data_IF_631208529182
#
_entry.id   IF_631208529182
#
_cell.length_a   1.000
_cell.length_b   1.000
_cell.length_c   1.000
_cell.angle_alpha   90.00
_cell.angle_beta   90.00
_cell.angle_gamma   90.00
#
_symmetry.space_group_name_H-M   'P 1'
#
loop_
_entity.id
_entity.type
_entity.pdbx_description
1 polymer ?
#
# COMPACT_ATOMS: atom_id res chain seq x y z
N UNK A 1 -26.83 -19.14 30.18
CA UNK A 1 -25.56 -20.03 31.29
C UNK A 1 -24.52 -19.39 30.83
N UNK A 2 -24.04 -18.13 31.38
CA UNK A 2 -23.15 -17.72 32.81
C UNK A 2 -21.67 -18.54 31.77
N UNK A 3 -20.42 -17.37 32.12
CA UNK A 3 -19.25 -17.45 31.90
C UNK A 3 -18.38 -18.54 32.19
N UNK A 4 -17.42 -18.83 31.68
CA UNK A 4 -15.61 -18.95 31.32
C UNK A 4 -14.85 -18.75 29.77
N UNK A 5 -14.14 -16.87 30.25
CA UNK A 5 -13.11 -16.56 30.73
C UNK A 5 -11.59 -17.62 30.56
N UNK A 6 -11.04 -18.39 29.98
CA UNK A 6 -9.97 -18.31 29.68
C UNK A 6 -9.61 -17.33 27.97
N UNK A 7 -8.67 -16.73 28.10
CA UNK A 7 -7.47 -16.33 28.38
C UNK A 7 -6.52 -17.93 28.25
N UNK A 8 -5.75 -17.53 27.06
CA UNK A 8 -4.77 -18.37 27.14
C UNK A 8 -4.88 -19.69 25.96
N UNK A 9 -6.23 -19.83 25.37
CA UNK A 9 -6.43 -20.72 24.04
C UNK A 9 -5.52 -20.15 22.49
N UNK A 10 -5.10 -21.28 22.25
CA UNK A 10 -4.79 -20.69 21.03
C UNK A 10 -5.84 -20.23 19.52
N UNK A 11 -6.86 -20.80 20.14
CA UNK A 11 -8.10 -19.87 19.00
C UNK A 11 -8.40 -18.78 19.52
N UNK A 12 -7.93 -18.43 21.25
CA UNK A 12 -8.08 -17.04 21.29
C UNK A 12 -7.25 -15.99 20.97
N UNK A 13 -5.97 -17.13 20.77
CA UNK A 13 -4.48 -16.25 20.30
C UNK A 13 -4.96 -15.39 18.47
N UNK A 14 -5.31 -16.80 17.97
CA UNK A 14 -5.63 -16.65 17.13
C UNK A 14 -6.90 -15.56 16.37
N UNK A 15 -8.12 -15.18 17.11
CA UNK A 15 -8.83 -14.38 16.95
C UNK A 15 -8.29 -12.54 17.63
N UNK A 16 -7.45 -12.97 18.45
CA UNK A 16 -6.40 -11.69 18.65
C UNK A 16 -5.90 -10.87 17.69
N UNK A 17 -5.26 -12.00 16.78
CA UNK A 17 -4.02 -11.47 16.09
C UNK A 17 -5.12 -11.32 14.45
N UNK A 18 -5.87 -11.48 13.99
CA UNK A 18 -7.19 -11.20 13.11
C UNK A 18 -7.90 -10.09 13.21
N UNK A 19 -7.86 -9.44 14.19
CA UNK A 19 -8.87 -8.46 14.54
C UNK A 19 -7.53 -6.97 14.29
N UNK A 20 -8.53 -6.30 13.48
CA UNK A 20 -8.38 -4.78 13.20
C UNK A 20 -8.40 -3.85 14.37
N UNK A 21 -7.71 -2.96 14.47
CA UNK A 21 -8.29 -1.99 15.46
C UNK A 21 -9.07 -1.22 15.00
N UNK A 22 -10.32 -0.93 15.14
CA UNK A 22 -11.58 -0.40 14.67
C UNK A 22 -11.73 1.14 15.44
N UNK A 23 -11.90 2.20 14.89
CA UNK A 23 -13.03 3.23 15.23
C UNK A 23 -13.77 3.90 14.62
N UNK A 24 -15.17 3.85 14.92
CA UNK A 24 -15.47 3.90 16.79
C UNK A 24 -15.84 2.37 16.69
N UNK A 25 -15.70 2.06 17.67
CA UNK A 25 -15.96 0.35 18.41
C UNK A 25 -17.15 0.22 18.46
N UNK A 26 -17.40 -1.01 17.41
CA UNK A 26 -18.50 -2.03 17.56
C UNK A 26 -18.79 -3.06 16.45
N UNK A 27 -19.79 -3.41 16.30
CA UNK A 27 -19.76 -4.56 15.35
C UNK A 27 -19.86 -3.93 13.69
N UNK A 28 -18.76 -3.47 12.61
CA UNK A 28 -18.61 -3.26 11.55
C UNK A 28 -19.36 -2.52 10.52
N UNK A 29 -19.92 -1.35 11.04
CA UNK A 29 -20.85 -0.65 10.34
C UNK A 29 -20.07 0.06 8.92
N UNK A 30 -20.25 0.84 8.19
CA UNK A 30 -19.33 1.07 6.92
C UNK A 30 -18.98 1.93 7.47
N UNK A 31 -19.30 2.82 8.41
CA UNK A 31 -18.36 3.83 9.02
C UNK A 31 -17.36 3.75 10.00
N UNK A 32 -16.66 2.66 10.23
CA UNK A 32 -15.95 1.39 10.96
C UNK A 32 -14.09 2.10 10.53
N UNK A 33 -13.59 2.35 10.66
CA UNK A 33 -12.12 2.99 9.66
C UNK A 33 -11.16 1.66 10.87
N UNK A 34 -10.62 0.98 9.80
CA UNK A 34 -9.25 0.43 10.78
C UNK A 34 -7.79 0.89 10.84
N UNK A 35 -8.00 1.59 11.97
CA UNK A 35 -7.16 2.93 12.06
C UNK A 35 -5.26 2.38 12.00
N UNK A 36 -5.03 0.52 12.49
CA UNK A 36 -3.96 0.49 12.78
C UNK A 36 -3.54 0.35 11.03
N UNK A 37 -4.21 -0.43 9.95
CA UNK A 37 -4.07 -0.64 8.74
C UNK A 37 -3.92 0.84 7.90
N UNK A 38 -4.73 1.45 8.64
CA UNK A 38 -4.68 3.03 7.92
C UNK A 38 -3.24 3.89 8.64
N UNK A 39 -3.07 3.96 9.37
CA UNK A 39 -1.71 4.20 10.10
C UNK A 39 -0.17 3.52 9.56
N UNK A 40 -0.26 2.52 9.76
CA UNK A 40 0.98 1.68 8.70
C UNK A 40 0.77 2.04 7.72
N UNK A 41 -0.02 2.09 6.86
CA UNK A 41 -0.10 2.39 5.15
C UNK A 41 0.29 3.53 5.04
N UNK A 42 -0.13 4.55 5.78
CA UNK A 42 0.15 6.59 5.49
C UNK A 42 1.72 6.07 6.11
N UNK A 43 2.68 5.52 7.47
CA UNK A 43 3.68 5.47 8.12
C UNK A 43 4.26 4.90 6.96
N UNK A 44 4.12 3.91 6.19
CA UNK A 44 5.36 3.08 5.21
C UNK A 44 5.13 3.96 4.35
N UNK A 45 4.02 4.75 3.83
CA UNK A 45 4.44 5.72 2.43
C UNK A 45 5.15 6.97 2.65
N UNK A 46 5.12 7.92 3.92
CA UNK A 46 5.79 8.94 4.38
C UNK A 46 7.22 8.61 4.56
N UNK A 47 7.44 7.30 5.12
CA UNK A 47 8.94 6.53 4.99
C UNK A 47 9.40 6.56 3.78
N UNK A 48 8.73 5.79 2.69
CA UNK A 48 9.25 5.77 1.16
C UNK A 48 9.17 7.04 0.63
N UNK A 49 8.48 7.79 0.77
CA UNK A 49 8.29 9.44 0.05
C UNK A 49 9.75 10.29 0.61
N UNK A 50 9.55 10.22 2.29
CA UNK A 50 10.79 10.76 2.88
C UNK A 50 12.51 9.80 2.06
N UNK A 51 12.57 8.74 2.32
CA UNK A 51 13.51 8.26 1.70
C UNK A 51 13.71 8.13 0.46
N UNK A 52 12.76 8.65 -0.47
CA UNK A 52 13.25 8.90 -1.92
C UNK A 52 13.86 10.34 -2.08
N UNK A 53 12.84 11.40 -0.96
CA UNK A 53 12.95 12.24 -0.74
C UNK A 53 14.92 13.14 -0.76
N UNK A 54 14.97 12.23 0.36
CA UNK A 54 16.75 12.14 0.99
C UNK A 54 17.75 11.73 -0.03
N UNK A 55 17.13 10.59 -0.81
CA UNK A 55 17.98 10.27 -2.29
C UNK A 55 18.08 11.63 -3.21
N UNK A 56 17.19 11.62 -3.40
CA UNK A 56 17.00 12.73 -4.34
C UNK A 56 17.95 14.21 -4.66
N UNK A 57 17.57 14.55 -2.87
CA UNK A 57 18.46 15.85 -2.31
C UNK A 57 19.91 15.96 -1.99
N UNK A 58 20.45 14.82 -2.25
CA UNK A 58 21.85 14.16 -2.09
C UNK A 58 22.05 13.59 -3.36
N UNK A 59 21.45 13.70 -4.34
CA UNK A 59 22.12 13.22 -5.61
C UNK A 59 22.82 14.00 -6.09
N UNK A 60 24.07 13.88 -6.73
CA UNK A 60 25.56 13.70 -7.54
C UNK A 60 25.48 13.40 -8.47
N UNK A 61 25.88 14.01 -9.67
CA UNK A 61 26.46 13.43 -10.76
C UNK A 61 27.90 13.43 -10.54
N UNK A 62 28.25 13.21 -10.32
CA UNK A 62 29.56 12.38 -10.04
C UNK A 62 29.35 10.80 -9.59
N UNK A 63 30.17 10.49 -8.80
CA UNK A 63 30.18 9.28 -7.94
C UNK A 63 28.93 8.77 -7.37
N UNK A 64 28.05 8.16 -7.42
CA UNK A 64 27.04 8.27 -6.79
C UNK A 64 27.55 7.85 -4.72
N UNK A 65 27.12 8.07 -4.29
CA UNK A 65 26.87 7.17 -2.43
C UNK A 65 26.01 5.66 -2.82
N UNK A 66 26.39 5.02 -2.01
CA UNK A 66 25.57 3.51 -1.70
C UNK A 66 24.15 3.25 -1.54
N UNK A 67 23.56 4.45 -0.85
CA UNK A 67 21.91 4.92 -1.15
C UNK A 67 21.54 5.50 -2.04
N UNK A 68 22.14 6.25 -2.40
CA UNK A 68 21.99 6.79 -4.25
C UNK A 68 21.90 5.96 -4.88
N UNK A 69 23.28 5.08 -5.32
CA UNK A 69 23.13 4.19 -6.33
C UNK A 69 21.76 3.03 -6.30
N UNK A 70 21.09 2.68 -5.03
CA UNK A 70 20.39 1.73 -4.99
C UNK A 70 19.07 2.29 -5.26
N UNK A 71 18.73 3.35 -4.95
CA UNK A 71 17.35 4.06 -5.38
C UNK A 71 17.50 4.51 -6.86
N UNK A 72 18.91 4.39 -7.49
CA UNK A 72 18.67 4.80 -8.77
C UNK A 72 18.20 3.41 -9.33
N UNK A 73 19.18 2.39 -9.10
CA UNK A 73 18.78 1.16 -9.65
C UNK A 73 17.60 0.90 -9.25
N UNK A 74 16.85 1.17 -8.27
CA UNK A 74 15.51 0.87 -8.17
C UNK A 74 14.12 1.52 -9.60
N UNK A 75 14.56 3.22 -9.62
CA UNK A 75 13.87 3.63 -10.18
C UNK A 75 14.42 3.69 -11.54
N UNK A 76 15.34 2.89 -12.00
CA UNK A 76 16.02 2.32 -13.58
C UNK A 76 15.03 0.97 -13.93
N UNK A 77 15.09 0.12 -12.83
CA UNK A 77 14.13 -0.93 -12.87
C UNK A 77 12.71 -0.26 -13.38
N UNK A 78 12.26 -0.04 -12.54
CA UNK A 78 10.48 0.67 -12.79
C UNK A 78 10.73 1.46 -14.11
N UNK A 79 11.65 2.43 -14.59
CA UNK A 79 11.24 3.08 -15.62
C UNK A 79 11.64 2.25 -17.01
N UNK A 80 12.36 1.18 -16.93
CA UNK A 80 12.28 0.11 -18.04
C UNK A 80 11.35 -0.76 -17.95
N UNK A 81 10.68 -1.15 -17.08
CA UNK A 81 9.21 -1.88 -16.61
C UNK A 81 7.93 -0.98 -17.63
N UNK A 82 8.09 0.09 -17.14
CA UNK A 82 6.91 1.28 -17.84
C UNK A 82 7.37 1.32 -19.41
N UNK A 83 8.61 1.24 -19.82
CA UNK A 83 8.91 1.57 -20.74
C UNK A 83 8.68 0.70 -22.20
N UNK A 84 8.87 -0.73 -21.53
CA UNK A 84 8.28 -1.92 -22.19
C UNK A 84 6.98 -2.19 -22.52
N UNK A 85 6.46 -1.48 -21.39
CA UNK A 85 5.01 -2.19 -20.95
C UNK A 85 4.38 -1.07 -21.95
N UNK A 86 4.45 0.03 -22.22
CA UNK A 86 4.38 1.66 -22.90
C UNK A 86 4.85 2.73 -23.47
N UNK A 87 4.60 2.76 -24.60
CA UNK A 87 5.46 3.43 -25.68
C UNK A 87 5.11 4.96 -25.70
N UNK A 88 3.89 5.38 -25.07
CA UNK A 88 3.72 6.40 -25.22
C UNK A 88 4.09 7.85 -24.37
N UNK A 89 3.87 9.33 -24.59
CA UNK A 89 4.32 10.34 -23.94
C UNK A 89 4.19 10.63 -22.21
N UNK A 90 3.42 9.62 -21.77
CA UNK A 90 3.11 9.95 -20.34
C UNK A 90 3.94 10.00 -19.49
N UNK A 91 4.09 11.04 -19.36
CA UNK A 91 5.18 11.24 -17.74
C UNK A 91 4.42 10.86 -16.79
N UNK A 92 3.03 11.00 -16.68
CA UNK A 92 2.70 10.16 -15.58
C UNK A 92 2.64 8.87 -14.93
N UNK A 93 2.95 8.51 -15.63
CA UNK A 93 2.84 6.38 -15.65
C UNK A 93 4.41 6.13 -14.97
N UNK A 94 5.32 6.27 -15.21
CA UNK A 94 6.50 6.30 -14.29
C UNK A 94 6.69 6.24 -13.28
N UNK A 95 6.23 7.92 -12.74
CA UNK A 95 6.09 8.30 -11.42
C UNK A 95 5.02 7.05 -10.56
N UNK A 96 3.98 6.76 -11.06
CA UNK A 96 2.35 6.39 -10.69
C UNK A 96 3.11 4.52 -10.34
N UNK A 97 3.61 4.20 -11.65
CA UNK A 97 4.78 2.71 -11.33
C UNK A 97 5.27 2.24 -10.60
N UNK A 98 6.38 3.35 -10.30
CA UNK A 98 6.95 3.42 -8.96
C UNK A 98 6.79 3.89 -7.52
N UNK A 99 5.82 4.50 -7.15
CA UNK A 99 5.00 4.55 -6.03
C UNK A 99 4.18 3.13 -5.61
N UNK A 100 3.30 2.53 -7.15
CA UNK A 100 3.28 1.67 -6.39
C UNK A 100 3.28 0.51 -6.16
N UNK A 101 4.75 0.19 -6.73
CA UNK A 101 5.38 -0.88 -6.69
C UNK A 101 6.13 -0.67 -5.16
N UNK A 102 7.03 0.17 -4.92
CA UNK A 102 7.36 0.42 -3.59
C UNK A 102 6.65 0.32 -2.45
N UNK A 103 5.34 0.91 -2.62
CA UNK A 103 4.63 0.96 -1.55
C UNK A 103 3.89 -0.50 -1.04
N UNK A 104 3.50 -1.31 -2.21
CA UNK A 104 2.85 -2.36 -2.41
C UNK A 104 4.31 -3.58 -1.71
N UNK A 105 5.19 -3.33 -2.29
CA UNK A 105 6.65 -4.10 -2.17
C UNK A 105 6.76 -3.63 -0.10
N UNK A 106 6.75 -2.58 0.64
CA UNK A 106 7.05 -2.29 1.38
C UNK A 106 5.80 -2.78 2.23
N UNK A 107 4.97 -2.47 2.06
CA UNK A 107 3.65 -3.01 2.65
C UNK A 107 3.96 -4.50 3.09
N UNK A 108 4.06 -5.46 1.86
CA UNK A 108 4.59 -6.79 1.59
C UNK A 108 5.71 -7.22 2.65
N UNK A 109 6.94 -6.40 2.21
CA UNK A 109 7.97 -6.25 3.46
C UNK A 109 7.68 -7.02 5.23
N UNK A 110 6.93 -6.19 5.36
CA UNK A 110 6.34 -6.12 6.47
C UNK A 110 5.93 -7.48 6.87
N UNK A 111 5.55 -8.22 6.05
CA UNK A 111 4.78 -9.60 6.59
C UNK A 111 6.11 -10.30 6.43
N UNK A 112 7.34 -10.07 6.65
CA UNK A 112 8.71 -11.01 6.40
C UNK A 112 8.98 -10.51 8.07
N UNK A 113 8.86 -9.24 8.44
CA UNK A 113 9.29 -8.99 9.84
C UNK A 113 8.31 -10.09 11.27
N UNK A 114 8.41 -10.74 12.25
CA UNK A 114 7.89 -11.13 13.06
C UNK A 114 6.68 -10.71 13.43
N UNK A 115 5.80 -10.87 13.18
CA UNK A 115 4.35 -10.41 13.21
C UNK A 115 4.33 -10.53 14.81
N UNK A 116 5.02 -10.82 16.15
CA UNK A 116 4.65 -11.15 17.16
C UNK A 116 5.61 -9.67 18.16
N UNK A 117 6.44 -9.75 17.01
CA UNK A 117 7.68 -8.33 17.89
C UNK A 117 7.15 -7.10 17.90
N UNK A 118 6.46 -6.55 16.68
CA UNK A 118 6.05 -5.27 16.94
C UNK A 118 4.31 -4.78 17.71
N UNK A 119 3.79 -5.91 18.12
CA UNK A 119 2.62 -5.99 19.00
C UNK A 119 3.32 -6.43 20.44
N UNK A 120 4.41 -6.67 20.48
CA UNK A 120 4.59 -6.76 22.16
C UNK A 120 5.45 -5.33 22.77
N UNK A 121 6.13 -4.56 21.55
CA UNK A 121 6.40 -3.45 21.35
C UNK A 121 4.92 -2.52 21.76
N UNK A 122 4.18 -2.76 21.38
CA UNK A 122 2.78 -2.12 21.53
C UNK A 122 1.68 -2.33 22.45
N UNK A 123 1.98 -3.14 23.19
CA UNK A 123 1.51 -3.84 24.52
C UNK A 123 2.25 -2.75 25.50
N UNK A 124 3.78 -2.98 25.52
CA UNK A 124 4.25 -1.95 26.13
C UNK A 124 3.54 -0.47 26.38
N UNK A 125 2.89 -0.16 25.15
CA UNK A 125 2.71 1.82 25.13
C UNK A 125 0.68 1.31 25.35
N UNK A 126 0.32 0.28 25.57
CA UNK A 126 -0.95 0.11 26.03
C UNK A 126 -2.17 -0.27 24.91
N UNK A 127 -1.48 -0.74 23.89
CA UNK A 127 -2.27 -0.93 22.32
C UNK A 127 -2.12 -2.64 22.22
N UNK A 128 -3.89 -3.18 22.62
CA UNK A 128 -4.08 -4.39 22.64
C UNK A 128 -4.24 -4.72 21.52
N UNK A 129 -4.74 -4.47 19.73
CA UNK A 129 -4.69 -4.83 19.01
C UNK A 129 -4.44 -4.27 17.84
N UNK A 130 -3.34 -4.66 17.20
CA UNK A 130 -2.16 -4.40 16.07
C UNK A 130 -1.68 -5.19 14.84
N UNK A 131 -2.63 -4.80 13.98
CA UNK A 131 -2.39 -5.80 12.72
C UNK A 131 -1.24 -4.63 12.07
N UNK A 132 -0.23 -4.95 11.74
CA UNK A 132 1.11 -4.40 11.22
C UNK A 132 0.95 -4.25 9.46
N UNK A 133 0.55 -4.99 8.86
CA UNK A 133 0.66 -5.50 7.83
C UNK A 133 -0.50 -5.11 6.82
N UNK A 134 -0.61 -3.41 6.23
CA UNK A 134 -1.62 -2.94 5.88
C UNK A 134 -2.46 -3.88 4.70
N UNK A 135 -1.33 -4.50 3.34
CA UNK A 135 -1.72 -5.13 2.78
C UNK A 135 -2.78 -6.38 3.06
N UNK A 136 -2.37 -6.92 4.07
CA UNK A 136 -3.99 -8.00 4.52
C UNK A 136 -5.24 -7.32 4.93
N UNK A 137 -5.73 -5.93 5.03
CA UNK A 137 -6.74 -5.11 4.62
C UNK A 137 -7.38 -5.18 3.49
N UNK A 138 -8.53 -5.77 3.36
CA UNK A 138 -9.34 -5.30 2.12
C UNK A 138 -9.56 -4.02 1.77
N UNK A 139 -9.63 -3.13 2.72
CA UNK A 139 -10.04 -1.61 2.34
C UNK A 139 -8.59 -1.17 1.46
N UNK A 140 -7.33 -1.26 2.13
CA UNK A 140 -6.32 -0.91 1.58
C UNK A 140 -6.26 -1.36 -0.14
N UNK A 141 -6.53 -2.59 -0.73
CA UNK A 141 -6.02 -2.95 -1.57
C UNK A 141 -7.50 -2.53 -2.28
N UNK A 142 -8.96 -2.74 -2.01
CA UNK A 142 -9.82 -2.15 -2.88
C UNK A 142 -10.19 -0.59 -3.23
N UNK A 143 -8.88 0.05 -2.13
CA UNK A 143 -8.41 1.97 -2.45
C UNK A 143 -8.03 1.68 -3.28
N UNK A 144 -6.74 1.01 -3.34
CA UNK A 144 -5.49 0.96 -4.73
C UNK A 144 -5.96 0.49 -6.25
N UNK A 145 -7.11 -0.37 -6.39
CA UNK A 145 -7.67 -0.75 -7.03
C UNK A 145 -8.64 0.05 -7.83
N UNK A 146 -9.11 0.37 -6.70
CA UNK A 146 -10.15 1.64 -7.33
C UNK A 146 -9.44 2.64 -8.11
N UNK A 147 -8.37 3.21 -7.33
CA UNK A 147 -7.77 4.52 -7.83
C UNK A 147 -7.22 4.26 -9.57
N UNK A 148 -6.36 2.86 -9.74
CA UNK A 148 -5.93 2.73 -10.80
C UNK A 148 -7.03 2.14 -12.15
N UNK A 149 -8.12 1.75 -11.19
CA UNK A 149 -9.77 1.79 -12.26
C UNK A 149 -9.81 2.85 -12.72
N UNK A 150 -9.86 3.90 -11.79
CA UNK A 150 -10.49 5.73 -12.19
C UNK A 150 -9.70 6.23 -12.86
N UNK A 151 -7.98 5.83 -13.16
CA UNK A 151 -7.13 6.34 -14.09
C UNK A 151 -7.31 5.48 -15.33
N UNK A 152 -7.16 4.40 -15.20
CA UNK A 152 -7.34 3.44 -16.41
C UNK A 152 -9.26 4.43 -17.66
N UNK A 153 -10.42 4.52 -16.71
CA UNK A 153 -10.94 4.98 -17.21
C UNK A 153 -10.84 6.67 -18.06
N UNK A 154 -10.16 7.29 -16.93
CA UNK A 154 -9.71 9.05 -17.30
C UNK A 154 -8.38 8.57 -18.73
N UNK A 155 -8.10 8.37 -18.17
CA UNK A 155 -6.27 8.03 -19.72
C UNK A 155 -7.33 7.37 -21.10
N UNK A 156 -7.93 6.44 -20.67
CA UNK A 156 -8.98 5.56 -22.09
C UNK A 156 -9.63 7.26 -22.75
N UNK A 157 -10.39 7.70 -22.01
CA UNK A 157 -11.39 9.22 -22.19
C UNK A 157 -10.29 10.25 -23.30
N UNK A 158 -9.40 9.88 -22.14
CA UNK A 158 -7.81 11.38 -22.54
C UNK A 158 -7.54 10.99 -24.22
N UNK A 159 -7.28 9.82 -24.34
CA UNK A 159 -6.58 9.13 -25.70
C UNK A 159 -7.71 8.88 -26.80
N UNK A 160 -8.76 8.74 -26.36
CA UNK A 160 -9.50 8.29 -27.50
C UNK A 160 -11.02 8.94 -27.69
N UNK A 161 -11.01 10.01 -26.79
CA UNK A 161 -12.61 10.53 -26.99
C UNK A 161 -13.73 9.96 -26.15
N UNK A 162 -14.55 10.79 -25.58
CA UNK A 162 -15.70 9.80 -25.30
C UNK A 162 -16.41 8.95 -26.42
N UNK A 163 -16.52 9.28 -27.20
CA UNK A 163 -17.04 8.65 -28.64
C UNK A 163 -16.34 7.51 -28.93
N UNK A 164 -15.05 7.09 -28.71
CA UNK A 164 -13.69 6.37 -29.03
C UNK A 164 -14.11 4.99 -27.57
N UNK A 165 -14.50 6.21 -27.13
CA UNK A 165 -14.63 5.30 -25.65
C UNK A 165 -15.80 4.35 -25.34
N UNK A 166 -16.72 4.94 -25.54
CA UNK A 166 -18.12 4.60 -25.54
C UNK A 166 -18.43 3.37 -26.89
N UNK A 167 -17.46 3.64 -28.29
CA UNK A 167 -17.70 2.81 -28.98
C UNK A 167 -16.95 1.54 -29.18
N UNK A 168 -15.95 1.70 -28.47
CA UNK A 168 -15.03 0.01 -28.12
C UNK A 168 -15.74 -0.44 -26.98
N UNK A 169 -16.86 -0.10 -25.82
CA UNK A 169 -17.47 -0.58 -24.65
C UNK A 169 -18.58 -1.11 -25.32
N UNK A 170 -19.58 -0.51 -26.18
CA UNK A 170 -20.48 -0.66 -26.86
C UNK A 170 -20.08 -1.81 -27.97
N UNK A 171 -19.33 -1.87 -28.92
CA UNK A 171 -19.20 -2.33 -30.25
C UNK A 171 -17.79 -2.89 -30.36
N UNK A 172 -17.29 -3.23 -29.48
CA UNK A 172 -16.21 -4.56 -29.83
C UNK A 172 -16.28 -5.62 -28.43
N UNK A 173 -16.26 -6.80 -28.69
CA UNK A 173 -16.76 -7.58 -27.85
C UNK A 173 -15.05 -7.92 -26.88
#
# INVERSE_FOLDING_TARGET
MAAESGDGGSAGYIEHHLTNLTWPPGDGGFWTLHVDSLFYSVLLGVLFAGSFYFAARRATAGVPGRWQSFVEMLVDFVNTQVKDAYHGPSKLLAPLALTIFCWVFLMNFMDLVPVDLLPEIGLLIGIDYMKVVPSTDLNITFGLSLTVFVLIIVFSIRAKGLGGFGREIFFKP
#
